data_IF_192351373799
#
_entry.id   IF_192351373799
#
_cell.length_a   1.000
_cell.length_b   1.000
_cell.length_c   1.000
_cell.angle_alpha   90.00
_cell.angle_beta   90.00
_cell.angle_gamma   90.00
#
_symmetry.space_group_name_H-M   'P 1'
#
loop_
_entity.id
_entity.type
_entity.pdbx_description
1 polymer ?
#
# COMPACT_ATOMS: atom_id res chain seq x y z
N UNK A 1 -17.55 -20.86 0.86
CA UNK A 1 -17.56 -20.32 2.14
C UNK A 1 -18.60 -19.68 2.01
N UNK A 2 -19.23 -18.87 2.86
CA UNK A 2 -20.26 -18.01 3.15
C UNK A 2 -19.54 -16.67 3.26
N UNK A 3 -20.18 -15.52 2.38
CA UNK A 3 -19.23 -14.48 2.39
C UNK A 3 -19.63 -13.72 3.93
N UNK A 4 -18.59 -13.74 4.32
CA UNK A 4 -18.65 -13.10 5.75
C UNK A 4 -18.70 -11.26 5.24
N UNK A 5 -20.00 -10.72 5.65
CA UNK A 5 -20.19 -9.90 5.68
C UNK A 5 -19.60 -8.58 6.04
N UNK A 6 -18.98 -7.76 4.57
CA UNK A 6 -18.00 -6.54 4.85
C UNK A 6 -18.55 -5.04 5.26
N UNK A 7 -19.85 -5.51 5.76
CA UNK A 7 -21.02 -4.00 5.78
C UNK A 7 -20.92 -3.58 6.94
N UNK A 8 -20.28 -4.11 8.38
CA UNK A 8 -20.99 -3.30 9.52
C UNK A 8 -19.70 -2.34 9.92
N UNK A 9 -18.62 -2.95 9.77
CA UNK A 9 -17.46 -2.48 9.63
C UNK A 9 -17.05 -0.70 9.17
N UNK A 10 -17.70 -0.58 7.93
CA UNK A 10 -17.44 0.65 6.87
C UNK A 10 -18.08 1.57 7.24
N UNK A 11 -19.62 1.54 7.84
CA UNK A 11 -20.41 2.59 8.65
C UNK A 11 -19.94 3.87 9.97
N UNK A 12 -19.01 3.26 10.49
CA UNK A 12 -18.08 3.77 11.50
C UNK A 12 -17.47 4.56 11.04
N UNK A 13 -16.56 4.70 9.53
CA UNK A 13 -15.58 5.41 9.16
C UNK A 13 -16.46 6.79 8.76
N UNK A 14 -17.32 7.49 8.96
CA UNK A 14 -17.80 8.63 8.47
C UNK A 14 -18.20 9.42 9.53
N UNK A 15 -18.62 8.98 10.50
CA UNK A 15 -18.30 10.28 12.18
C UNK A 15 -17.47 10.65 12.40
N UNK A 16 -17.26 12.14 12.23
CA UNK A 16 -16.49 13.06 12.99
C UNK A 16 -15.26 12.80 12.26
N UNK A 17 -14.37 14.26 12.21
CA UNK A 17 -12.79 14.10 11.62
C UNK A 17 -11.85 13.75 12.92
N UNK A 18 -11.54 13.30 12.85
CA UNK A 18 -10.26 12.68 14.30
C UNK A 18 -9.61 13.80 14.67
N UNK A 19 -9.42 13.98 15.43
CA UNK A 19 -8.08 14.48 15.91
C UNK A 19 -6.88 14.17 15.19
N UNK A 20 -6.19 14.86 15.09
CA UNK A 20 -4.86 14.71 14.40
C UNK A 20 -4.02 13.40 14.38
N UNK A 21 -5.19 12.68 12.88
CA UNK A 21 -5.04 10.90 12.79
C UNK A 21 -3.81 10.61 12.59
N UNK A 22 -2.14 11.26 12.24
CA UNK A 22 -1.14 11.33 12.53
C UNK A 22 -0.25 12.44 12.73
N UNK A 23 0.79 12.64 13.65
CA UNK A 23 0.90 13.58 14.62
C UNK A 23 2.31 14.14 13.61
N UNK A 24 2.46 15.44 12.85
CA UNK A 24 2.97 15.95 11.74
C UNK A 24 2.54 15.48 10.43
N UNK A 25 1.49 14.46 10.25
CA UNK A 25 1.29 14.52 8.60
C UNK A 25 0.83 16.03 7.58
N UNK A 26 0.46 16.73 8.25
CA UNK A 26 -0.21 18.02 7.61
C UNK A 26 0.99 18.44 7.11
N UNK A 27 2.04 18.16 8.37
CA UNK A 27 3.57 19.35 7.70
C UNK A 27 4.23 18.67 7.09
N UNK A 28 3.99 17.61 6.66
CA UNK A 28 5.12 16.48 5.82
C UNK A 28 4.43 16.52 4.83
N UNK A 29 3.11 16.38 4.51
CA UNK A 29 2.29 16.64 3.17
C UNK A 29 2.97 18.65 2.83
N UNK A 30 2.44 19.69 3.81
CA UNK A 30 3.11 21.17 2.74
C UNK A 30 4.73 21.22 2.82
N UNK A 31 5.45 20.26 3.15
CA UNK A 31 6.94 20.60 3.15
C UNK A 31 7.56 19.58 1.93
N UNK A 32 6.90 18.09 2.29
CA UNK A 32 7.41 17.66 1.14
C UNK A 32 6.57 17.01 -0.06
N UNK A 33 4.98 17.10 -0.39
CA UNK A 33 4.52 16.56 -0.74
C UNK A 33 3.99 17.84 -2.03
N UNK A 34 3.27 19.01 -1.27
CA UNK A 34 2.82 20.10 -2.27
C UNK A 34 3.23 21.02 -2.89
N UNK A 35 4.99 20.93 -2.53
CA UNK A 35 5.43 21.62 -3.58
C UNK A 35 6.25 20.77 -4.87
N UNK A 36 5.72 19.43 -4.71
CA UNK A 36 6.16 18.84 -6.15
C UNK A 36 4.80 18.27 -6.55
N UNK A 37 4.04 18.26 -6.26
CA UNK A 37 2.31 17.64 -7.49
C UNK A 37 2.41 18.04 -8.56
N UNK A 38 3.18 19.28 -8.89
CA UNK A 38 2.88 19.92 -10.86
C UNK A 38 4.05 18.81 -11.39
N UNK A 39 4.97 18.64 -10.67
CA UNK A 39 6.30 17.58 -11.13
C UNK A 39 5.79 16.57 -11.81
N UNK A 40 5.26 16.06 -9.96
CA UNK A 40 4.53 14.74 -9.81
C UNK A 40 3.41 14.36 -11.02
N UNK A 41 2.37 15.11 -11.50
CA UNK A 41 1.90 15.04 -12.85
C UNK A 41 2.37 15.61 -14.00
N UNK A 42 3.55 16.30 -14.71
CA UNK A 42 3.95 16.77 -15.72
C UNK A 42 5.06 16.10 -16.29
N UNK A 43 5.50 15.54 -15.16
CA UNK A 43 7.36 15.02 -15.13
C UNK A 43 7.60 13.84 -14.75
N UNK A 44 5.96 13.19 -14.35
CA UNK A 44 6.55 11.60 -14.04
C UNK A 44 7.19 11.87 -12.72
N UNK A 45 7.52 12.62 -11.76
CA UNK A 45 8.82 12.33 -10.44
C UNK A 45 8.19 11.52 -9.59
N UNK A 46 8.62 10.85 -9.10
CA UNK A 46 8.15 9.22 -8.09
C UNK A 46 8.31 10.37 -6.99
N UNK A 47 7.17 10.69 -5.60
CA UNK A 47 7.60 11.17 -4.99
C UNK A 47 7.95 10.05 -3.80
N UNK A 48 9.47 9.63 -3.93
CA UNK A 48 9.61 8.35 -3.14
C UNK A 48 10.19 9.02 -1.60
N UNK A 49 10.75 10.31 -1.61
CA UNK A 49 11.33 10.70 -0.18
C UNK A 49 9.75 10.95 0.58
N UNK A 50 9.05 11.58 0.30
CA UNK A 50 7.41 11.45 0.95
C UNK A 50 7.39 10.54 1.43
N UNK A 51 7.25 9.63 0.58
CA UNK A 51 6.64 7.86 0.94
C UNK A 51 7.52 7.24 1.80
N UNK A 52 9.08 7.74 1.88
CA UNK A 52 10.01 6.98 2.99
C UNK A 52 9.74 7.52 4.11
N UNK A 53 9.44 8.95 4.22
CA UNK A 53 9.34 9.91 5.29
C UNK A 53 7.90 9.47 5.78
N UNK A 54 6.95 9.43 5.36
CA UNK A 54 5.66 9.32 5.67
C UNK A 54 5.90 7.60 6.53
N UNK A 55 6.90 6.72 6.45
CA UNK A 55 6.96 5.48 6.86
C UNK A 55 7.39 5.89 8.08
N UNK A 56 8.65 6.35 8.27
CA UNK A 56 9.18 6.91 9.30
C UNK A 56 8.82 7.88 10.04
N UNK A 57 7.54 8.67 9.89
CA UNK A 57 6.68 9.30 10.68
C UNK A 57 5.39 7.88 11.23
N UNK A 58 5.27 6.81 10.61
CA UNK A 58 4.24 5.85 11.38
C UNK A 58 3.24 5.66 10.22
N UNK A 59 3.47 6.45 9.19
CA UNK A 59 2.03 6.53 8.67
C UNK A 59 1.72 4.89 7.94
N UNK A 60 2.62 3.89 7.42
CA UNK A 60 2.34 3.09 6.79
C UNK A 60 2.38 2.13 7.67
N UNK A 61 2.42 2.12 9.27
CA UNK A 61 2.71 1.35 10.15
C UNK A 61 0.68 0.38 10.57
N UNK A 62 0.06 0.81 10.37
CA UNK A 62 -1.38 0.72 10.59
C UNK A 62 -1.82 -0.38 10.17
N UNK A 63 -1.41 -1.08 9.37
CA UNK A 63 -2.26 -2.53 8.67
C UNK A 63 -1.12 -3.80 9.52
N UNK A 64 0.33 -3.09 9.61
CA UNK A 64 1.34 -4.40 10.43
C UNK A 64 0.56 -4.71 12.16
N UNK A 65 0.85 -5.79 12.18
CA UNK A 65 1.06 -6.22 14.05
C UNK A 65 1.51 -5.29 14.87
N UNK A 66 1.52 -5.34 15.81
CA UNK A 66 2.39 -4.97 16.64
C UNK A 66 4.06 -5.86 16.59
N UNK A 67 3.69 -7.07 16.77
CA UNK A 67 4.69 -8.32 16.82
C UNK A 67 5.65 -8.09 16.12
N UNK A 68 5.10 -7.59 14.72
CA UNK A 68 6.70 -6.71 13.60
C UNK A 68 6.32 -5.34 13.20
N UNK A 69 6.24 -4.35 14.36
CA UNK A 69 6.83 -3.25 14.69
C UNK A 69 5.31 -2.12 14.02
N UNK A 70 4.31 -2.65 13.61
CA UNK A 70 3.61 -1.95 13.84
C UNK A 70 2.36 -1.45 14.41
N UNK A 71 1.63 -0.86 14.14
CA UNK A 71 0.65 0.39 15.11
C UNK A 71 -0.98 -0.48 15.57
N UNK A 72 -1.30 -1.63 14.54
CA UNK A 72 -2.54 -2.37 14.10
C UNK A 72 -3.60 -1.22 14.42
N UNK A 73 -3.46 -0.11 14.09
CA UNK A 73 -4.77 0.81 14.19
C UNK A 73 -5.64 0.34 12.78
N UNK A 74 -5.64 -0.61 11.70
CA UNK A 74 -6.36 -0.91 11.05
C UNK A 74 -6.41 -0.31 9.86
N UNK A 75 -7.22 -0.79 9.11
CA UNK A 75 -7.65 -0.59 7.73
C UNK A 75 -8.54 0.74 7.53
N UNK A 76 -9.24 1.46 8.37
CA UNK A 76 -9.38 2.53 8.58
C UNK A 76 -8.81 3.72 8.68
N UNK A 77 -7.57 3.61 9.71
CA UNK A 77 -6.36 5.03 9.77
C UNK A 77 -5.58 4.81 8.30
N UNK A 78 -5.31 3.46 7.49
CA UNK A 78 -4.93 3.72 6.15
C UNK A 78 -5.62 4.47 5.37
N UNK A 79 -7.21 4.39 4.98
CA UNK A 79 -7.86 4.75 4.29
C UNK A 79 -7.61 6.35 4.62
N UNK A 80 -8.01 7.22 5.72
CA UNK A 80 -7.36 8.19 6.47
C UNK A 80 -6.22 8.98 5.83
N UNK A 81 -4.86 8.25 6.01
CA UNK A 81 -3.61 8.52 5.48
C UNK A 81 -3.76 8.95 4.20
N UNK A 82 -4.16 8.14 3.23
CA UNK A 82 -4.59 7.89 2.02
C UNK A 82 -5.16 9.14 1.40
N UNK A 83 -6.42 9.16 2.31
CA UNK A 83 -7.33 10.50 2.06
C UNK A 83 -6.89 11.79 2.25
N UNK A 84 -6.07 12.01 3.52
CA UNK A 84 -5.51 13.17 3.42
C UNK A 84 -4.42 13.65 2.43
N UNK A 85 -3.22 12.71 2.19
CA UNK A 85 -2.33 12.71 1.20
C UNK A 85 -3.18 13.43 0.01
N UNK A 86 -4.20 12.93 -0.39
CA UNK A 86 -5.07 12.63 -1.77
C UNK A 86 -5.55 14.02 -1.75
N UNK A 87 -5.82 14.83 -0.74
CA UNK A 87 -6.25 16.08 -0.59
C UNK A 87 -5.23 17.16 -1.65
N UNK A 88 -4.00 16.74 -1.24
CA UNK A 88 -3.42 17.34 -2.57
C UNK A 88 -2.78 16.48 -3.37
N UNK A 89 -2.40 15.76 -3.85
CA UNK A 89 -1.74 14.77 -4.82
C UNK A 89 -2.75 13.33 -5.12
N UNK A 90 -4.19 13.21 -6.14
CA UNK A 90 -4.71 11.98 -5.80
C UNK A 90 -3.14 10.93 -6.58
N UNK A 91 -2.47 11.19 -7.37
CA UNK A 91 -1.49 9.99 -7.42
C UNK A 91 -0.77 9.83 -6.66
N UNK A 92 -0.22 10.64 -5.27
CA UNK A 92 0.69 9.97 -4.43
C UNK A 92 -0.54 9.45 -3.47
N UNK A 93 -1.53 9.47 -3.23
CA UNK A 93 -2.88 8.75 -3.02
C UNK A 93 -2.92 7.64 -3.47
N UNK A 94 -2.77 7.48 -4.49
CA UNK A 94 -2.29 5.90 -5.44
C UNK A 94 -1.52 5.10 -5.23
N UNK A 95 -0.22 5.60 -4.91
CA UNK A 95 0.54 4.70 -4.62
C UNK A 95 0.92 4.35 -3.06
N UNK A 96 0.30 5.17 -2.16
CA UNK A 96 -0.26 4.82 -0.85
C UNK A 96 -1.02 3.80 -1.09
N UNK A 97 -2.42 3.72 -1.55
CA UNK A 97 -3.20 2.54 -1.92
C UNK A 97 -2.81 1.33 -2.35
N UNK A 98 -1.35 1.38 -3.46
CA UNK A 98 -0.74 -0.05 -3.76
C UNK A 98 0.49 -0.41 -2.56
N UNK A 99 0.60 0.53 -1.62
CA UNK A 99 1.45 0.42 -0.64
C UNK A 99 0.52 -0.40 0.26
N UNK A 100 -0.29 0.21 0.90
CA UNK A 100 -0.97 -1.08 1.69
C UNK A 100 -1.83 -2.01 0.95
N UNK A 101 -2.27 -2.07 -0.41
CA UNK A 101 -2.68 -3.48 -0.69
C UNK A 101 -1.80 -4.51 -0.92
N UNK A 102 -0.34 -3.95 -1.17
CA UNK A 102 0.63 -4.79 -1.00
C UNK A 102 0.79 -5.40 0.50
N UNK A 103 1.14 -4.24 1.51
CA UNK A 103 1.07 -5.24 3.12
C UNK A 103 0.17 -5.80 3.18
N UNK A 104 -1.19 -5.17 2.80
CA UNK A 104 -2.63 -6.47 3.54
C UNK A 104 -2.33 -7.98 2.65
N UNK A 105 -1.61 -8.21 1.35
CA UNK A 105 -1.28 -9.17 1.22
C UNK A 105 -0.06 -10.26 1.72
N UNK A 106 0.46 -9.01 2.61
CA UNK A 106 1.66 -9.56 3.20
C UNK A 106 1.41 -10.25 4.78
N UNK A 107 0.56 -9.28 5.05
CA UNK A 107 -0.10 -9.73 6.40
C UNK A 107 -1.34 -11.29 6.52
N UNK A 108 -1.82 -11.00 5.27
CA UNK A 108 -3.11 -11.86 5.09
C UNK A 108 -2.47 -13.69 4.75
N UNK A 109 -1.13 -13.16 4.18
CA UNK A 109 0.07 -14.20 3.95
C UNK A 109 0.07 -15.28 4.92
N UNK A 110 0.54 -17.03 4.82
CA UNK A 110 0.32 -18.04 5.59
C UNK A 110 1.58 -18.26 5.67
N UNK A 111 2.78 -16.88 4.53
CA UNK A 111 4.38 -16.96 4.72
C UNK A 111 5.10 -16.66 5.68
N UNK A 112 5.13 -16.95 6.82
CA UNK A 112 5.67 -16.23 8.27
C UNK A 112 6.99 -16.05 8.12
N UNK A 113 7.45 -16.45 7.56
CA UNK A 113 9.31 -16.03 7.10
C UNK A 113 9.19 -14.35 6.16
N UNK A 114 8.48 -14.48 5.08
CA UNK A 114 8.03 -13.31 4.42
C UNK A 114 7.48 -12.43 5.08
N UNK A 115 6.25 -12.49 6.17
CA UNK A 115 5.52 -11.63 6.90
C UNK A 115 6.73 -10.91 7.88
N UNK A 116 7.57 -12.29 8.70
CA UNK A 116 8.71 -11.23 9.91
C UNK A 116 9.73 -10.38 9.24
N UNK A 117 10.14 -10.70 7.95
CA UNK A 117 11.15 -9.98 7.14
C UNK A 117 10.43 -8.40 6.43
N UNK A 118 9.46 -8.32 5.83
CA UNK A 118 9.08 -7.77 4.98
C UNK A 118 8.21 -6.62 5.84
N UNK A 119 7.09 -6.99 6.51
CA UNK A 119 6.22 -6.30 7.38
C UNK A 119 6.96 -5.28 8.15
N UNK A 120 7.93 -5.30 8.87
CA UNK A 120 8.80 -4.31 9.68
C UNK A 120 9.73 -3.10 8.59
N UNK A 121 9.81 -3.70 7.63
CA UNK A 121 10.17 -2.86 6.85
C UNK A 121 9.04 -2.17 5.77
N UNK A 122 8.23 -2.73 5.55
CA UNK A 122 6.96 -1.87 4.85
C UNK A 122 6.39 -0.67 5.91
N UNK A 123 6.39 -1.42 7.13
CA UNK A 123 5.89 -0.79 7.86
C UNK A 123 6.57 1.07 8.08
N UNK A 124 7.98 1.17 8.25
CA UNK A 124 9.18 2.09 8.29
C UNK A 124 8.93 3.02 7.09
N UNK A 125 8.25 2.29 6.12
CA UNK A 125 8.90 2.80 4.56
C UNK A 125 10.40 2.33 4.02
N UNK A 126 10.64 1.61 4.74
CA UNK A 126 12.71 1.15 4.42
C UNK A 126 12.41 0.24 2.88
N UNK A 127 11.22 0.15 2.39
CA UNK A 127 11.19 -0.60 1.25
C UNK A 127 9.51 -0.51 1.03
N UNK A 128 9.58 0.44 -0.33
CA UNK A 128 8.07 0.37 -0.74
C UNK A 128 7.56 -0.09 -2.26
N UNK A 129 6.96 -0.38 -2.15
CA UNK A 129 6.05 -1.02 -3.31
C UNK A 129 4.53 -1.35 -4.13
N UNK A 130 4.04 -1.81 -4.70
CA UNK A 130 2.60 -2.03 -5.18
C UNK A 130 2.64 -3.78 -5.92
N UNK A 131 1.15 -3.49 -6.12
CA UNK A 131 0.43 -4.83 -6.85
C UNK A 131 1.04 -5.05 -7.98
N UNK A 132 0.83 -6.14 -8.90
CA UNK A 132 1.34 -6.33 -10.44
C UNK A 132 0.38 -7.02 -10.87
N UNK A 133 -0.98 -6.61 -10.92
CA UNK A 133 -2.36 -7.78 -10.96
C UNK A 133 -2.55 -7.42 -12.11
N UNK A 134 -2.92 -7.03 -12.95
CA UNK A 134 -3.60 -6.30 -13.99
C UNK A 134 -3.88 -7.11 -15.30
N UNK A 135 -2.72 -7.96 -15.44
CA UNK A 135 -3.00 -8.89 -16.42
C UNK A 135 -3.36 -10.43 -15.57
N UNK A 136 -2.89 -10.29 -14.38
CA UNK A 136 -3.62 -11.70 -13.63
C UNK A 136 -5.11 -11.78 -13.70
N UNK A 137 -5.18 -10.37 -13.60
CA UNK A 137 -6.74 -10.38 -12.65
C UNK A 137 -7.92 -10.82 -13.98
N UNK A 138 -7.33 -10.00 -14.88
CA UNK A 138 -7.61 -9.94 -16.67
C UNK A 138 -7.69 -11.94 -17.21
N UNK A 139 -7.05 -12.32 -16.38
CA UNK A 139 -6.68 -13.69 -17.02
C UNK A 139 -7.43 -14.83 -15.68
N UNK A 140 -7.42 -14.21 -14.67
CA UNK A 140 -8.04 -15.31 -13.95
C UNK A 140 -9.95 -15.33 -14.13
N UNK A 141 -10.70 -13.91 -15.23
CA UNK A 141 -11.77 -14.06 -15.32
C UNK A 141 -12.02 -14.59 -16.63
N UNK A 142 -10.87 -14.85 -17.72
CA UNK A 142 -10.38 -15.32 -18.85
C UNK A 142 -10.99 -14.44 -19.89
N UNK A 143 -10.19 -12.85 -19.99
CA UNK A 143 -10.50 -11.50 -20.59
C UNK A 143 -9.52 -11.95 -21.44
N UNK A 144 -7.76 -12.43 -21.05
CA UNK A 144 -6.62 -12.65 -22.33
C UNK A 144 -5.95 -13.88 -21.18
N UNK A 145 -5.05 -14.09 -21.61
CA UNK A 145 -3.98 -14.84 -21.17
C UNK A 145 -3.21 -14.45 -20.47
N UNK A 146 -2.59 -15.61 -19.22
CA UNK A 146 -1.24 -15.13 -18.09
C UNK A 146 -0.17 -15.44 -18.89
N UNK A 147 0.20 -13.67 -19.01
CA UNK A 147 1.68 -13.45 -19.41
C UNK A 147 2.67 -13.56 -18.67
N UNK A 148 2.40 -13.70 -17.58
CA UNK A 148 3.76 -13.99 -16.50
C UNK A 148 3.20 -15.29 -16.26
N UNK A 149 4.42 -15.98 -16.29
CA UNK A 149 4.56 -17.75 -16.13
C UNK A 149 5.79 -17.55 -14.79
N UNK A 150 5.54 -18.57 -14.02
CA UNK A 150 6.27 -18.96 -12.70
C UNK A 150 6.40 -20.92 -13.33
N UNK A 151 7.77 -21.03 -13.07
CA UNK A 151 8.07 -22.62 -13.25
C UNK A 151 9.40 -23.04 -12.18
N UNK A 152 8.97 -24.09 -11.80
CA UNK A 152 9.64 -24.27 -10.60
C UNK A 152 11.14 -24.92 -11.29
N UNK A 153 11.93 -24.74 -10.62
CA UNK A 153 13.15 -24.73 -10.54
C UNK A 153 13.84 -25.74 -9.55
N UNK A 154 15.00 -26.29 -9.20
CA UNK A 154 15.96 -26.34 -8.19
C UNK A 154 16.04 -24.98 -7.20
N UNK A 155 16.15 -25.36 -6.38
CA UNK A 155 15.69 -24.15 -5.09
C UNK A 155 14.68 -22.39 -5.18
N UNK A 156 14.08 -23.35 -6.33
CA UNK A 156 12.90 -21.87 -5.90
C UNK A 156 12.06 -21.76 -7.67
N UNK A 157 11.91 -20.83 -8.37
CA UNK A 157 11.06 -20.41 -9.24
C UNK A 157 12.08 -19.35 -10.59
N UNK A 158 11.28 -20.05 -11.76
CA UNK A 158 11.46 -19.45 -12.87
C UNK A 158 10.99 -18.26 -13.23
N UNK A 159 10.69 -17.22 -13.18
CA UNK A 159 9.90 -16.03 -13.46
C UNK A 159 10.31 -15.42 -14.82
N UNK A 160 9.19 -16.00 -15.91
CA UNK A 160 9.29 -15.27 -16.88
C UNK A 160 8.15 -14.91 -17.45
N UNK A 161 8.02 -13.36 -17.90
CA UNK A 161 7.02 -12.61 -19.02
C UNK A 161 6.96 -11.43 -18.59
N UNK A 162 5.59 -10.87 -19.04
CA UNK A 162 5.23 -9.63 -18.86
C UNK A 162 4.20 -9.13 -17.88
N UNK A 163 4.34 -8.00 -16.95
CA UNK A 163 3.55 -7.42 -16.08
C UNK A 163 3.17 -5.77 -17.01
N UNK A 164 2.14 -5.84 -17.72
CA UNK A 164 1.44 -4.14 -18.15
C UNK A 164 1.11 -3.37 -16.46
N UNK A 165 0.93 -2.16 -16.70
CA UNK A 165 0.02 -1.14 -15.69
C UNK A 165 0.58 -1.53 -14.51
N UNK A 166 1.95 -1.22 -13.95
CA UNK A 166 2.87 -1.56 -13.04
C UNK A 166 3.74 -0.17 -12.16
#
# INVERSE_FOLDING_TARGET
MPATALAPALASVLTEPPADILPGLAELIARELAPKVVDIDQKGVYPGDFLKQLGALGGLASLTPVAHGGTALGLAHAIQVIEEASKQCVSTGFLLWAEYALQWYVVNSSNRELAGEMLPKMARGDVLGGTAQSNSMKSCVGIEEARLKATRVDGGYRVNGVLPWV
#
